data_IF_293181088551
#
_entry.id   IF_293181088551
#
_cell.length_a   1.000
_cell.length_b   1.000
_cell.length_c   1.000
_cell.angle_alpha   90.00
_cell.angle_beta   90.00
_cell.angle_gamma   90.00
#
_symmetry.space_group_name_H-M   'P 1'
#
loop_
_entity.id
_entity.type
_entity.pdbx_description
1 polymer ?
#
# COMPACT_ATOMS: atom_id res chain seq x y z
N UNK A 1 13.75 -3.10 20.89
CA UNK A 1 13.84 -3.22 19.31
C UNK A 1 11.82 -3.03 19.17
N UNK A 2 11.23 -3.83 19.77
CA UNK A 2 9.74 -3.83 19.58
C UNK A 2 8.99 -2.47 19.71
N UNK A 3 9.31 -1.35 20.21
CA UNK A 3 8.61 -0.63 20.85
C UNK A 3 9.13 0.80 19.71
N UNK A 4 9.90 0.51 18.64
CA UNK A 4 9.90 1.25 17.65
C UNK A 4 8.85 1.78 16.74
N UNK A 5 8.35 0.08 16.08
CA UNK A 5 7.31 -0.01 15.05
C UNK A 5 5.82 0.17 15.89
N UNK A 6 5.56 0.17 17.50
CA UNK A 6 4.55 0.26 17.91
C UNK A 6 4.51 1.51 18.46
N UNK A 7 4.66 2.99 17.93
CA UNK A 7 4.58 4.05 18.23
C UNK A 7 3.28 4.52 17.01
N UNK A 8 2.51 5.05 17.56
CA UNK A 8 1.32 5.35 16.53
C UNK A 8 1.80 7.12 16.51
N UNK A 9 2.55 7.18 16.82
CA UNK A 9 3.06 8.79 16.81
C UNK A 9 4.39 8.62 15.31
N UNK A 10 4.59 8.29 14.79
CA UNK A 10 5.42 7.96 13.72
C UNK A 10 4.71 8.28 12.62
N UNK A 11 2.89 8.25 12.78
CA UNK A 11 2.66 8.81 11.63
C UNK A 11 2.11 9.95 11.61
N UNK A 12 2.76 10.74 12.47
CA UNK A 12 2.17 12.42 12.72
C UNK A 12 3.33 13.18 12.96
N UNK A 13 4.48 12.44 12.93
CA UNK A 13 5.79 13.21 13.49
C UNK A 13 6.85 13.13 12.82
N UNK A 14 7.10 12.38 11.70
CA UNK A 14 8.39 11.98 10.80
C UNK A 14 8.06 10.75 10.18
N UNK A 15 7.66 10.07 9.30
CA UNK A 15 8.10 9.10 8.65
C UNK A 15 9.19 9.14 7.97
N UNK A 16 10.09 10.07 8.19
CA UNK A 16 11.37 10.18 8.04
C UNK A 16 12.58 9.52 9.27
N UNK A 17 11.89 9.23 10.31
CA UNK A 17 12.40 8.53 11.32
C UNK A 17 12.53 6.95 11.18
N UNK A 18 11.23 6.50 10.05
CA UNK A 18 11.80 5.01 9.34
C UNK A 18 12.69 4.92 8.73
N UNK A 19 13.31 5.87 7.90
CA UNK A 19 14.43 5.97 7.19
C UNK A 19 15.84 6.12 7.72
N UNK A 20 15.80 6.79 8.95
CA UNK A 20 17.48 7.15 10.01
C UNK A 20 17.24 6.04 10.18
N UNK A 21 16.54 5.37 11.19
CA UNK A 21 16.57 3.73 11.80
C UNK A 21 17.14 2.53 10.66
N UNK A 22 16.68 2.66 9.51
CA UNK A 22 16.82 1.69 8.54
C UNK A 22 18.51 1.91 7.99
N UNK A 23 18.96 3.10 7.82
CA UNK A 23 20.37 3.58 7.49
C UNK A 23 21.22 3.23 9.17
N UNK A 24 20.78 3.32 9.74
CA UNK A 24 21.42 3.32 11.23
C UNK A 24 21.42 1.95 11.76
N UNK A 25 20.74 1.20 11.16
CA UNK A 25 20.73 -0.06 11.81
C UNK A 25 20.44 -0.96 10.31
N UNK A 26 21.09 -1.11 8.84
CA UNK A 26 20.41 -2.09 8.41
C UNK A 26 20.37 -3.47 8.16
N UNK A 27 20.69 -3.63 9.17
CA UNK A 27 19.95 -5.49 9.51
C UNK A 27 18.82 -5.99 10.27
N UNK A 28 18.11 -4.57 10.66
CA UNK A 28 16.69 -4.94 11.08
C UNK A 28 15.84 -4.63 11.04
N UNK A 29 15.16 -6.05 10.89
CA UNK A 29 13.64 -5.82 9.81
C UNK A 29 12.32 -4.84 10.69
N UNK A 30 12.30 -4.21 9.89
CA UNK A 30 11.09 -3.19 9.97
C UNK A 30 9.30 -3.75 9.79
N UNK A 31 8.78 -3.29 10.68
CA UNK A 31 7.33 -3.76 10.49
C UNK A 31 6.82 -2.62 10.46
N UNK A 32 5.51 -2.72 9.69
CA UNK A 32 4.22 -1.57 10.15
C UNK A 32 3.25 -2.25 10.45
N UNK A 33 2.87 -2.70 11.49
CA UNK A 33 1.95 -3.75 11.81
C UNK A 33 0.41 -2.65 11.90
N UNK A 34 0.13 -1.35 12.59
CA UNK A 34 -0.77 -0.44 12.55
C UNK A 34 -0.21 0.85 12.31
N UNK A 35 -1.12 1.14 10.82
CA UNK A 35 -1.53 2.38 10.46
C UNK A 35 -2.36 3.41 10.66
N UNK A 36 -2.95 4.37 9.98
CA UNK A 36 -4.39 5.04 9.55
C UNK A 36 -4.94 4.15 9.04
N UNK A 37 -6.17 4.30 10.06
CA UNK A 37 -7.42 3.38 9.55
C UNK A 37 -8.00 4.38 8.92
N UNK A 38 -8.09 5.70 8.77
CA UNK A 38 -9.16 5.95 7.63
C UNK A 38 -10.52 6.69 8.45
N UNK A 39 -11.12 6.95 7.83
CA UNK A 39 -12.25 7.81 8.70
C UNK A 39 -13.70 7.45 8.55
N UNK A 40 -13.70 5.92 7.52
CA UNK A 40 -14.94 5.14 7.76
C UNK A 40 -15.71 5.62 5.85
N UNK A 41 -14.80 6.20 5.72
CA UNK A 41 -15.69 6.63 4.03
C UNK A 41 -15.59 5.58 3.34
N UNK A 42 -14.63 4.68 3.06
CA UNK A 42 -14.57 3.10 2.39
C UNK A 42 -14.46 3.80 0.49
N UNK A 43 -13.84 4.74 0.21
CA UNK A 43 -13.94 5.36 -1.03
C UNK A 43 -12.54 5.15 -1.67
N UNK A 44 -12.42 5.50 -2.83
CA UNK A 44 -11.72 5.83 -3.77
C UNK A 44 -10.30 6.42 -3.07
N UNK A 45 -10.31 7.16 -2.64
CA UNK A 45 -9.22 8.63 -2.01
C UNK A 45 -8.67 7.74 -0.92
N UNK A 46 -9.47 7.01 0.19
CA UNK A 46 -9.12 6.13 1.04
C UNK A 46 -7.64 4.91 0.18
N UNK A 47 -8.02 4.46 -0.39
CA UNK A 47 -7.17 3.65 -0.95
C UNK A 47 -5.97 4.27 -1.93
N UNK A 48 -5.98 5.73 -2.05
CA UNK A 48 -5.02 6.09 -2.70
C UNK A 48 -4.12 6.79 -1.87
N UNK A 49 -4.49 7.40 -0.44
CA UNK A 49 -3.92 7.37 0.35
C UNK A 49 -3.38 6.24 1.44
N UNK A 50 -3.95 5.50 1.30
CA UNK A 50 -2.93 3.86 2.20
C UNK A 50 -2.05 3.50 0.80
N UNK A 51 -2.31 3.53 -0.51
CA UNK A 51 -1.06 3.66 -1.46
C UNK A 51 0.17 4.13 -1.13
N UNK A 52 -0.18 5.59 -0.90
CA UNK A 52 1.08 6.57 -0.35
C UNK A 52 1.53 6.00 0.99
N UNK A 53 0.92 5.73 1.89
CA UNK A 53 1.68 5.19 3.14
C UNK A 53 2.37 3.88 2.78
N UNK A 54 2.15 2.69 2.30
CA UNK A 54 2.25 1.77 1.89
C UNK A 54 4.11 2.07 1.06
N UNK A 55 3.80 3.22 -0.02
CA UNK A 55 5.16 3.22 -0.67
C UNK A 55 6.00 4.47 0.49
N UNK A 56 5.19 4.93 1.08
CA UNK A 56 6.10 5.87 1.94
C UNK A 56 7.52 5.06 3.17
N UNK A 57 6.19 3.75 3.93
CA UNK A 57 6.67 3.19 4.75
C UNK A 57 7.81 2.04 4.18
N UNK A 58 8.09 1.45 2.55
CA UNK A 58 8.63 1.02 1.82
C UNK A 58 9.70 1.51 1.23
N UNK A 59 9.55 3.21 1.13
CA UNK A 59 10.91 3.90 0.50
C UNK A 59 11.68 4.02 1.89
N UNK A 60 11.25 4.17 3.31
CA UNK A 60 12.02 4.06 4.66
C UNK A 60 12.62 2.89 5.00
N UNK A 61 12.33 1.66 4.27
CA UNK A 61 12.85 0.69 4.23
C UNK A 61 12.55 -0.08 5.54
N UNK A 62 10.93 -0.53 5.46
CA UNK A 62 9.85 -1.02 6.35
C UNK A 62 9.91 -2.42 5.08
N UNK A 63 9.99 -3.47 6.05
CA UNK A 63 10.33 -5.30 4.96
C UNK A 63 8.73 -5.71 5.44
N UNK A 64 7.78 -5.42 6.40
CA UNK A 64 6.35 -6.07 6.18
C UNK A 64 5.53 -4.81 6.59
N UNK A 65 4.47 -4.69 5.67
CA UNK A 65 2.91 -3.59 5.62
C UNK A 65 2.00 -4.38 6.32
N UNK A 66 1.46 -4.10 7.31
CA UNK A 66 0.10 -4.90 7.65
C UNK A 66 -1.38 -3.52 8.46
N UNK A 67 -2.40 -3.69 7.03
CA UNK A 67 -3.26 -3.16 6.88
C UNK A 67 -4.48 -3.31 8.13
N UNK A 68 -4.61 -2.31 8.93
CA UNK A 68 -5.26 -2.31 10.05
C UNK A 68 -6.40 -1.22 9.48
N UNK A 69 -8.07 -1.63 9.49
CA UNK A 69 -8.73 -2.98 10.19
C UNK A 69 -8.95 -4.07 8.53
N UNK A 70 -8.70 -5.25 9.02
CA UNK A 70 -9.20 -6.45 7.77
C UNK A 70 -10.69 -6.19 8.01
N UNK A 71 -11.42 -6.50 8.92
CA UNK A 71 -12.83 -6.49 8.79
C UNK A 71 -13.42 -5.70 9.66
N UNK A 72 -14.48 -5.10 9.38
CA UNK A 72 -15.83 -3.89 10.30
C UNK A 72 -16.61 -4.20 9.77
N UNK A 73 -18.06 -4.37 10.51
CA UNK A 73 -19.27 -3.92 10.59
C UNK A 73 -19.40 -2.63 10.43
N UNK A 74 -20.65 -2.14 9.03
CA UNK A 74 -21.46 -1.10 8.47
C UNK A 74 -20.27 0.02 8.17
N UNK A 75 -20.30 0.73 9.14
CA UNK A 75 -19.17 2.39 8.92
C UNK A 75 -18.02 1.93 9.71
N UNK A 76 -17.63 0.64 10.57
CA UNK A 76 -16.42 0.37 10.99
C UNK A 76 -16.44 1.59 12.03
N UNK A 77 -17.37 1.67 13.00
CA UNK A 77 -17.39 2.74 14.26
C UNK A 77 -16.65 1.72 15.07
N UNK A 78 -15.52 2.04 16.01
CA UNK A 78 -14.80 1.77 16.86
C UNK A 78 -15.83 1.52 18.72
N UNK A 79 -15.00 0.96 19.49
CA UNK A 79 -15.80 1.43 20.79
C UNK A 79 -15.30 2.60 21.70
N UNK A 80 -14.69 3.33 20.57
CA UNK A 80 -14.66 5.01 21.18
C UNK A 80 -15.60 6.11 20.07
N UNK A 81 -16.14 5.22 19.31
CA UNK A 81 -17.00 6.23 18.29
C UNK A 81 -16.14 6.49 17.02
N UNK A 82 -14.94 6.41 16.83
CA UNK A 82 -14.67 6.38 15.86
C UNK A 82 -14.70 5.82 14.83
N UNK A 83 -14.83 6.39 13.54
CA UNK A 83 -15.36 5.81 12.13
C UNK A 83 -13.92 5.03 11.93
N UNK A 84 -13.50 4.09 11.25
CA UNK A 84 -12.51 3.26 10.64
C UNK A 84 -13.00 2.87 9.28
N UNK A 85 -11.65 2.65 8.32
CA UNK A 85 -11.69 1.64 7.42
C UNK A 85 -11.62 0.75 7.17
N UNK A 86 -11.90 -0.53 6.47
CA UNK A 86 -11.41 -1.62 7.24
C UNK A 86 -11.31 -2.21 4.90
N UNK A 87 -10.51 -3.52 5.05
CA UNK A 87 -10.57 -4.11 3.94
C UNK A 87 -12.19 -4.51 3.29
N UNK A 88 -12.89 -5.12 4.16
CA UNK A 88 -13.48 -5.60 3.71
C UNK A 88 -14.96 -5.23 5.16
N UNK A 89 -16.29 -5.17 4.38
CA UNK A 89 -17.21 -4.39 5.24
C UNK A 89 -18.12 -5.59 4.95
N UNK A 90 -19.09 -5.49 6.96
CA UNK A 90 -19.61 -6.58 6.84
C UNK A 90 -21.40 -5.97 6.96
N UNK A 91 -22.10 -5.67 5.93
CA UNK A 91 -23.51 -4.76 6.19
C UNK A 91 -24.42 -5.73 7.18
N UNK A 92 -24.72 -5.23 7.97
CA UNK A 92 -25.56 -5.66 9.68
C UNK A 92 -27.20 -6.34 9.29
N UNK A 93 -27.46 -5.24 8.33
CA UNK A 93 -29.08 -5.46 7.33
C UNK A 93 -28.60 -6.70 6.39
N UNK A 94 -28.16 -7.15 5.43
CA UNK A 94 -28.34 -8.02 4.64
C UNK A 94 -26.93 -9.27 4.69
N UNK A 95 -26.06 -8.98 5.97
CA UNK A 95 -24.88 -10.00 5.93
C UNK A 95 -24.41 -10.04 5.04
N UNK A 96 -24.27 -9.23 4.20
CA UNK A 96 -23.45 -9.44 2.92
C UNK A 96 -21.85 -8.78 3.38
N UNK A 97 -20.70 -9.20 2.31
CA UNK A 97 -19.37 -9.05 2.63
C UNK A 97 -19.28 -7.67 1.55
N UNK A 98 -18.69 -6.53 1.44
CA UNK A 98 -18.20 -5.88 0.37
C UNK A 98 -16.84 -5.30 0.85
N UNK A 99 -16.18 -5.65 -0.38
CA UNK A 99 -14.89 -5.52 -0.30
C UNK A 99 -14.32 -4.06 -1.45
N UNK A 100 -13.72 -3.15 -0.21
CA UNK A 100 -13.38 -2.59 -0.38
C UNK A 100 -11.71 -1.56 -1.54
N UNK A 101 -12.20 -0.67 -2.01
CA UNK A 101 -11.34 0.14 -2.77
C UNK A 101 -9.59 -0.22 -2.17
N UNK A 102 -9.47 -0.49 -0.86
CA UNK A 102 -8.20 -0.50 -0.49
C UNK A 102 -8.13 -2.50 0.07
N UNK A 103 -8.89 -3.42 -0.22
CA UNK A 103 -8.81 -4.60 -0.26
C UNK A 103 -8.28 -4.80 -1.81
N UNK A 104 -8.99 -4.45 -2.85
CA UNK A 104 -8.28 -4.55 -4.35
C UNK A 104 -6.86 -3.69 -3.81
N UNK A 105 -6.41 -2.37 -3.59
CA UNK A 105 -4.78 -2.26 -3.73
C UNK A 105 -4.07 -3.38 -3.15
N UNK A 106 -4.15 -3.64 -1.72
CA UNK A 106 -3.72 -4.61 -1.24
C UNK A 106 -3.55 -6.01 -1.59
N UNK A 107 -4.92 -6.51 -2.37
CA UNK A 107 -4.54 -7.94 -2.89
C UNK A 107 -3.52 -7.58 -4.42
N UNK A 108 -3.24 -6.37 -4.94
CA UNK A 108 -2.64 -6.44 -5.68
C UNK A 108 -1.04 -6.24 -5.43
N UNK A 109 -1.04 -5.80 -4.54
CA UNK A 109 0.26 -5.97 -3.32
C UNK A 109 0.88 -7.45 -3.44
N UNK A 110 -0.17 -8.01 -2.88
CA UNK A 110 0.19 -9.49 -1.55
C UNK A 110 -0.22 -10.57 -2.52
N UNK A 111 -0.62 -10.26 -3.57
CA UNK A 111 -0.92 -11.24 -4.62
C UNK A 111 0.15 -12.06 -5.61
N UNK A 112 1.23 -10.87 -6.24
CA UNK A 112 1.90 -10.89 -6.74
C UNK A 112 3.53 -10.25 -6.38
N UNK A 113 3.52 -10.24 -5.06
CA UNK A 113 4.90 -10.53 -4.35
C UNK A 113 4.71 -11.89 -3.40
N UNK A 114 6.05 -12.09 -3.74
CA UNK A 114 6.77 -13.44 -3.14
C UNK A 114 7.61 -12.86 -1.50
N UNK A 115 7.51 -13.79 -0.75
CA UNK A 115 8.28 -13.65 0.43
C UNK A 115 9.75 -13.77 -0.11
N UNK A 116 10.62 -12.60 -0.11
CA UNK A 116 11.97 -12.74 -0.61
C UNK A 116 12.09 -11.41 -1.93
N UNK A 117 10.62 -10.78 -1.95
CA UNK A 117 10.81 -10.06 -2.98
C UNK A 117 11.95 -8.73 -2.41
N UNK A 118 12.84 -8.42 -3.56
CA UNK A 118 13.73 -7.03 -3.23
C UNK A 118 12.94 -5.82 -4.44
N UNK A 119 12.27 -4.38 -3.33
CA UNK A 119 12.26 -3.38 -4.02
C UNK A 119 13.20 -2.93 -4.96
N UNK A 120 12.81 -2.39 -6.18
CA UNK A 120 13.28 -1.21 -6.96
C UNK A 120 13.60 -0.17 -6.79
N UNK A 121 14.42 1.02 -7.03
CA UNK A 121 14.55 2.11 -6.76
C UNK A 121 13.43 2.85 -8.46
N UNK A 122 12.45 3.10 -8.19
CA UNK A 122 11.98 3.96 -9.06
C UNK A 122 12.45 5.38 -9.26
N UNK A 123 12.99 5.74 -10.56
CA UNK A 123 13.43 6.83 -10.79
C UNK A 123 12.66 8.04 -11.24
N UNK A 124 11.48 7.89 -11.31
CA UNK A 124 10.31 8.80 -12.17
C UNK A 124 9.35 8.16 -11.92
N UNK A 125 8.10 8.87 -11.46
CA UNK A 125 6.41 8.30 -10.92
C UNK A 125 6.41 8.23 -9.47
N UNK A 126 5.55 8.79 -9.14
CA UNK A 126 5.02 8.91 -7.37
C UNK A 126 4.17 7.54 -7.63
N UNK A 127 3.26 7.58 -8.22
CA UNK A 127 2.36 6.25 -8.41
C UNK A 127 2.45 5.16 -8.84
N UNK A 128 4.00 4.85 -8.59
CA UNK A 128 4.72 3.95 -8.89
C UNK A 128 5.46 2.74 -7.95
N UNK A 129 5.44 1.64 -7.40
CA UNK A 129 6.54 0.54 -6.90
C UNK A 129 6.21 -0.37 -8.09
N UNK A 130 8.11 -0.75 -7.61
CA UNK A 130 8.74 -2.00 -8.45
C UNK A 130 9.17 -2.63 -7.71
N UNK A 131 9.14 -4.06 -7.66
CA UNK A 131 9.79 -5.28 -7.42
C UNK A 131 10.87 -6.19 -8.12
N UNK A 132 11.46 -6.89 -7.95
CA UNK A 132 11.94 -8.28 -7.98
C UNK A 132 11.93 -9.47 -7.30
N UNK A 133 11.51 -10.45 -7.47
CA UNK A 133 10.99 -11.56 -7.12
C UNK A 133 12.15 -12.20 -6.81
N UNK A 134 12.12 -13.53 -5.85
CA UNK A 134 13.25 -13.98 -6.26
C UNK A 134 13.25 -14.81 -7.37
N UNK A 135 12.27 -15.55 -7.89
CA UNK A 135 12.60 -16.48 -9.63
C UNK A 135 12.89 -15.38 -10.37
N UNK A 136 13.31 -14.36 -10.32
CA UNK A 136 13.87 -12.88 -11.48
C UNK A 136 12.74 -12.58 -12.17
N UNK A 137 11.43 -12.47 -11.65
CA UNK A 137 9.87 -11.74 -12.25
C UNK A 137 10.27 -10.31 -11.90
N UNK A 138 9.77 -9.37 -12.80
CA UNK A 138 9.66 -8.26 -12.21
C UNK A 138 8.06 -7.72 -12.16
N UNK A 139 7.84 -7.01 -11.21
CA UNK A 139 6.64 -6.83 -10.66
C UNK A 139 6.47 -5.48 -10.52
N UNK A 140 5.87 -4.59 -11.28
CA UNK A 140 5.18 -3.11 -11.16
C UNK A 140 3.52 -3.07 -11.26
N UNK A 141 3.62 -2.26 -9.72
CA UNK A 141 2.36 -1.51 -9.26
C UNK A 141 2.38 -0.45 -9.88
N UNK A 142 1.24 0.41 -10.57
CA UNK A 142 0.93 1.61 -11.18
C UNK A 142 -0.21 1.94 -10.86
N UNK A 143 -0.70 3.07 -10.18
CA UNK A 143 -2.17 3.65 -10.07
C UNK A 143 -2.24 5.04 -10.60
N UNK A 144 -3.38 5.35 -11.95
CA UNK A 144 -3.87 5.98 -12.05
C UNK A 144 -4.91 6.57 -11.08
N UNK A 145 -4.61 7.74 -10.51
CA UNK A 145 -5.21 8.78 -9.85
C UNK A 145 -6.46 9.32 -10.83
N UNK A 146 -6.00 9.84 -11.92
CA UNK A 146 -7.36 11.14 -12.65
C UNK A 146 -8.47 10.37 -13.29
N UNK A 147 -9.61 10.79 -13.34
CA UNK A 147 -10.70 10.36 -13.96
C UNK A 147 -10.88 10.34 -15.39
N UNK A 148 -9.09 10.39 -15.70
CA UNK A 148 -9.13 10.24 -17.27
C UNK A 148 -8.27 8.66 -17.68
N UNK A 149 -8.20 8.40 -18.42
CA UNK A 149 -7.08 7.60 -19.00
C UNK A 149 -5.76 8.29 -18.82
N UNK A 150 -5.28 7.33 -18.51
CA UNK A 150 -3.05 7.88 -18.30
C UNK A 150 -2.53 6.89 -19.77
N UNK A 151 -1.57 7.57 -20.26
CA UNK A 151 -0.32 7.21 -20.89
C UNK A 151 0.69 6.76 -19.85
N UNK A 152 1.11 5.48 -19.81
CA UNK A 152 2.29 5.26 -19.24
C UNK A 152 3.50 4.71 -19.65
N UNK A 153 4.86 5.09 -19.43
CA UNK A 153 5.96 4.86 -20.04
C UNK A 153 6.82 3.92 -19.26
N UNK A 154 6.77 2.59 -18.66
CA UNK A 154 7.61 1.98 -18.53
C UNK A 154 8.72 1.54 -18.73
N UNK A 155 10.26 2.00 -18.59
CA UNK A 155 11.45 1.85 -18.37
C UNK A 155 12.32 0.90 -17.94
N UNK A 156 12.72 -0.25 -17.87
CA UNK A 156 13.50 -1.02 -16.99
C UNK A 156 14.30 -1.79 -17.90
N UNK A 157 15.88 -1.23 -17.74
CA UNK A 157 17.28 -1.29 -18.62
C UNK A 157 16.92 -1.21 -20.19
N UNK A 158 17.18 -2.04 -20.49
CA UNK A 158 16.41 -1.88 -22.20
C UNK A 158 15.50 -2.24 -22.60
N UNK A 159 14.47 -2.76 -21.98
CA UNK A 159 13.36 -2.79 -21.99
C UNK A 159 12.32 -1.94 -21.85
N UNK A 160 11.13 -1.48 -22.69
CA UNK A 160 10.33 -0.69 -22.75
C UNK A 160 8.67 -1.20 -22.72
N UNK A 161 8.25 -0.47 -22.28
CA UNK A 161 6.41 -0.82 -22.28
C UNK A 161 5.91 0.51 -22.38
N UNK A 162 4.76 0.79 -23.30
CA UNK A 162 3.75 1.75 -23.29
C UNK A 162 1.95 1.45 -22.83
N UNK A 163 2.11 1.53 -21.69
CA UNK A 163 0.53 1.56 -21.04
C UNK A 163 -0.52 2.37 -21.49
N UNK A 164 -1.63 2.12 -20.93
CA UNK A 164 -2.67 3.03 -21.13
C UNK A 164 -3.18 2.49 -19.57
N UNK A 165 -3.53 3.00 -18.59
CA UNK A 165 -4.34 3.21 -17.63
C UNK A 165 -5.34 3.81 -17.31
N UNK A 166 -6.44 2.56 -17.12
CA UNK A 166 -7.89 3.24 -17.25
C UNK A 166 -7.80 4.33 -15.82
N UNK A 167 -9.44 5.25 -15.91
CA UNK A 167 -9.30 5.61 -14.65
C UNK A 167 -9.44 5.14 -13.64
N UNK A 168 -9.11 5.95 -12.38
CA UNK A 168 -9.01 5.51 -10.88
C UNK A 168 -8.65 3.74 -11.08
N UNK A 169 -7.76 3.34 -11.52
CA UNK A 169 -7.11 1.87 -11.18
C UNK A 169 -6.40 1.90 -10.72
N UNK A 170 -5.76 0.16 -9.90
CA UNK A 170 -4.68 0.32 -9.30
C UNK A 170 -4.13 -1.00 -10.70
N UNK A 171 -3.44 -1.40 -11.12
CA UNK A 171 -2.46 -1.71 -12.13
C UNK A 171 -1.02 -2.88 -11.65
N UNK A 172 -1.07 -3.93 -12.11
CA UNK A 172 -0.29 -4.94 -11.93
C UNK A 172 0.33 -5.27 -13.24
N UNK A 173 1.76 -4.96 -13.49
CA UNK A 173 2.08 -5.55 -14.74
C UNK A 173 3.59 -6.66 -14.65
N UNK A 174 3.83 -7.65 -14.92
CA UNK A 174 4.71 -8.37 -14.33
C UNK A 174 5.01 -9.21 -15.94
N UNK A 175 6.90 -8.97 -15.72
CA UNK A 175 7.87 -9.66 -16.96
C UNK A 175 9.13 -9.67 -16.58
#
# INVERSE_FOLDING_TARGET
ASDVYKRQGLQWEGKDIVGEIHDKYPEMQLMQTENECGSGTFDWAAAEHTFDLIKTYLDGGVNTYMYFNMVLQDEGVSSWGWKQNALVRVLSSTKEAVYTPEFYLLKHLSHFLKPGAHKLKVEKGNDVLAFRNPDGETVVFCMNREAAERGVRLVCGDKMMILKLQPKTFNTIIY
#
